data_IF_346953639219
#
_entry.id   IF_346953639219
#
_cell.length_a   1.000
_cell.length_b   1.000
_cell.length_c   1.000
_cell.angle_alpha   90.00
_cell.angle_beta   90.00
_cell.angle_gamma   90.00
#
_symmetry.space_group_name_H-M   'P 1'
#
loop_
_entity.id
_entity.type
_entity.pdbx_description
1 polymer ?
#
# COMPACT_ATOMS: atom_id res chain seq x y z
N UNK A 1 -54.89 -54.78 40.85
CA UNK A 1 -54.39 -54.28 39.61
C UNK A 1 -53.46 -53.19 39.93
N UNK A 2 -52.30 -52.99 39.40
CA UNK A 2 -51.34 -52.10 39.42
C UNK A 2 -51.63 -50.91 38.39
N UNK A 3 -51.86 -49.60 39.40
CA UNK A 3 -52.14 -48.58 38.25
C UNK A 3 -50.47 -48.36 37.84
N UNK A 4 -50.35 -48.43 36.49
CA UNK A 4 -48.88 -47.49 35.84
C UNK A 4 -48.88 -46.23 35.91
N UNK A 5 -48.48 -45.48 36.59
CA UNK A 5 -48.21 -44.03 35.86
C UNK A 5 -47.24 -43.78 34.93
N UNK A 6 -47.45 -43.55 33.92
CA UNK A 6 -46.87 -42.99 32.56
C UNK A 6 -45.90 -41.91 33.32
N UNK A 7 -44.64 -41.42 33.59
CA UNK A 7 -44.24 -40.64 33.51
C UNK A 7 -43.70 -39.81 32.00
N UNK A 8 -44.17 -39.17 31.48
CA UNK A 8 -44.17 -38.45 29.98
C UNK A 8 -44.03 -37.35 30.48
N UNK A 9 -42.49 -36.66 30.43
CA UNK A 9 -43.03 -35.04 30.59
C UNK A 9 -40.87 -34.82 30.89
N UNK A 10 -39.83 -35.18 30.28
CA UNK A 10 -38.65 -34.90 29.76
C UNK A 10 -38.96 -33.53 29.27
N UNK A 11 -38.94 -31.66 29.82
CA UNK A 11 -38.90 -31.14 28.76
C UNK A 11 -37.36 -30.97 28.57
N UNK A 12 -37.00 -31.57 27.77
CA UNK A 12 -35.21 -31.05 27.46
C UNK A 12 -35.30 -29.15 26.98
N UNK A 13 -34.76 -28.66 27.71
CA UNK A 13 -34.27 -27.68 28.09
C UNK A 13 -33.69 -27.39 27.10
N UNK A 14 -33.67 -27.15 25.78
CA UNK A 14 -32.82 -26.74 24.78
C UNK A 14 -32.44 -25.66 25.49
N UNK A 15 -30.71 -25.73 25.12
CA UNK A 15 -29.68 -24.40 25.26
C UNK A 15 -30.34 -23.93 24.06
N UNK A 16 -30.76 -22.57 24.42
CA UNK A 16 -31.39 -21.37 23.19
C UNK A 16 -29.94 -21.22 22.98
N UNK A 17 -28.83 -21.50 22.03
CA UNK A 17 -27.79 -21.61 21.00
C UNK A 17 -28.48 -20.14 20.17
N UNK A 18 -27.92 -18.93 20.40
CA UNK A 18 -27.89 -18.08 19.84
C UNK A 18 -28.12 -18.31 18.18
N UNK A 19 -28.50 -17.73 17.41
CA UNK A 19 -28.93 -18.28 15.50
C UNK A 19 -27.23 -17.47 15.37
N UNK A 20 -26.59 -17.97 14.85
CA UNK A 20 -25.70 -17.21 14.17
C UNK A 20 -26.20 -16.50 13.21
N UNK A 21 -25.59 -14.90 12.99
CA UNK A 21 -26.24 -14.25 12.13
C UNK A 21 -24.61 -13.58 11.20
N UNK A 22 -25.39 -13.05 9.88
CA UNK A 22 -23.99 -12.77 9.52
C UNK A 22 -23.67 -11.23 9.90
N UNK A 23 -22.64 -10.95 9.26
CA UNK A 23 -22.42 -9.49 9.17
C UNK A 23 -23.01 -8.57 7.85
N UNK A 24 -23.65 -7.62 8.66
CA UNK A 24 -24.23 -6.68 7.33
C UNK A 24 -23.58 -5.20 7.32
N UNK A 25 -22.85 -5.27 5.77
CA UNK A 25 -22.59 -3.88 5.56
C UNK A 25 -22.73 -3.84 3.69
N UNK A 26 -21.95 -2.53 3.77
CA UNK A 26 -22.05 -1.59 2.36
C UNK A 26 -21.09 -1.13 2.16
N UNK A 27 -20.16 -0.58 1.03
CA UNK A 27 -19.22 -0.27 0.66
C UNK A 27 -18.30 -1.30 -0.70
N UNK A 28 -17.63 -0.73 -1.33
CA UNK A 28 -16.82 -1.18 -2.43
C UNK A 28 -17.69 -2.13 -3.27
N UNK A 29 -16.95 -2.69 -4.41
CA UNK A 29 -17.16 -3.40 -5.33
C UNK A 29 -17.82 -4.85 -4.35
N UNK A 30 -18.42 -5.64 -4.74
CA UNK A 30 -19.23 -6.92 -3.69
C UNK A 30 -19.14 -8.29 -4.56
N UNK A 31 -18.14 -9.50 -4.10
CA UNK A 31 -18.23 -10.38 -4.38
C UNK A 31 -18.65 -11.56 -3.74
N UNK A 32 -18.79 -12.96 -3.74
CA UNK A 32 -18.69 -13.90 -2.93
C UNK A 32 -17.70 -15.00 -3.35
N UNK A 33 -17.19 -15.33 -2.19
CA UNK A 33 -15.87 -16.64 -2.55
C UNK A 33 -16.28 -17.85 -1.33
N UNK A 34 -16.64 -18.66 -1.73
CA UNK A 34 -16.82 -20.09 -0.72
C UNK A 34 -17.64 -19.79 0.41
N UNK A 35 -17.92 -19.21 1.84
CA UNK A 35 -17.74 -18.96 2.61
C UNK A 35 -17.86 -17.58 3.30
N UNK A 36 -17.34 -16.47 2.35
CA UNK A 36 -16.58 -15.59 2.46
C UNK A 36 -17.50 -14.25 1.26
N UNK A 37 -17.85 -13.13 1.80
CA UNK A 37 -18.29 -12.08 1.19
C UNK A 37 -16.88 -10.89 1.21
N UNK A 38 -16.71 -10.27 -0.22
CA UNK A 38 -15.53 -9.43 -0.08
C UNK A 38 -16.27 -8.23 -0.70
N UNK A 39 -15.39 -7.17 0.07
CA UNK A 39 -15.80 -5.81 -0.75
C UNK A 39 -14.81 -5.50 -0.46
N UNK A 40 -14.54 -5.11 -2.34
CA UNK A 40 -12.81 -4.49 -2.80
C UNK A 40 -12.83 -2.88 -3.48
N UNK A 41 -11.86 -2.75 -3.13
CA UNK A 41 -11.49 -1.15 -3.41
C UNK A 41 -10.22 -1.32 -4.28
N UNK A 42 -10.16 -0.58 -5.68
CA UNK A 42 -8.94 -0.68 -6.28
C UNK A 42 -8.97 0.92 -6.81
N UNK A 43 -7.36 1.01 -7.11
CA UNK A 43 -6.86 2.17 -7.90
C UNK A 43 -6.76 3.68 -6.51
N UNK A 44 -6.87 4.65 -6.83
CA UNK A 44 -6.60 5.92 -6.08
C UNK A 44 -7.74 6.60 -5.99
N UNK A 45 -8.45 6.13 -4.67
CA UNK A 45 -9.51 6.33 -4.26
C UNK A 45 -10.16 6.79 -2.47
N UNK A 46 -10.78 7.39 -2.42
CA UNK A 46 -11.22 7.24 -0.82
C UNK A 46 -12.64 7.39 -1.06
N UNK A 47 -12.91 5.94 0.28
CA UNK A 47 -14.21 5.46 0.24
C UNK A 47 -14.59 5.25 1.80
N UNK A 48 -15.60 4.74 2.19
CA UNK A 48 -16.13 4.14 3.13
C UNK A 48 -16.74 2.63 2.93
N UNK A 49 -16.49 2.03 4.24
CA UNK A 49 -16.65 0.88 4.64
C UNK A 49 -18.11 0.52 6.10
N UNK A 50 -19.54 1.13 5.57
CA UNK A 50 -20.31 0.90 6.97
C UNK A 50 -21.02 -0.57 7.16
N UNK A 51 -21.06 -1.24 8.34
CA UNK A 51 -21.34 -1.85 9.01
C UNK A 51 -22.41 -1.57 9.86
N UNK A 52 -23.38 -1.93 9.24
CA UNK A 52 -25.33 -1.92 10.03
C UNK A 52 -24.80 -3.03 11.08
N UNK A 53 -24.72 -4.18 10.66
CA UNK A 53 -24.60 -5.39 11.53
C UNK A 53 -23.56 -6.01 11.58
N UNK A 54 -23.11 -5.86 12.93
CA UNK A 54 -21.25 -6.85 13.08
C UNK A 54 -21.79 -8.09 13.10
N UNK A 55 -23.14 -8.66 12.90
CA UNK A 55 -23.41 -10.43 12.83
C UNK A 55 -22.66 -10.76 14.42
N UNK A 56 -22.42 -12.22 14.33
CA UNK A 56 -22.16 -13.07 15.54
C UNK A 56 -20.96 -13.02 15.72
N UNK A 57 -20.45 -12.86 14.93
CA UNK A 57 -18.38 -13.46 14.65
C UNK A 57 -17.81 -11.76 15.08
N UNK A 58 -18.31 -10.71 15.10
CA UNK A 58 -18.02 -9.11 14.88
C UNK A 58 -16.87 -8.87 14.46
N UNK A 59 -16.41 -9.39 13.96
CA UNK A 59 -14.99 -9.32 13.11
C UNK A 59 -14.54 -9.09 11.11
N UNK A 60 -13.89 -7.99 10.85
CA UNK A 60 -13.59 -8.62 9.56
C UNK A 60 -12.45 -8.95 9.41
N UNK A 61 -11.97 -9.32 8.44
CA UNK A 61 -10.38 -9.44 7.74
C UNK A 61 -10.22 -8.41 6.41
N UNK A 62 -8.81 -7.69 7.09
CA UNK A 62 -8.56 -6.95 6.05
C UNK A 62 -7.28 -7.22 5.19
N UNK A 63 -7.11 -7.53 4.39
CA UNK A 63 -6.28 -7.17 3.52
C UNK A 63 -5.59 -5.91 2.25
N UNK A 64 -4.36 -5.63 2.23
CA UNK A 64 -4.35 -4.34 1.37
C UNK A 64 -3.10 -4.33 0.92
N UNK A 65 -2.74 -3.61 0.09
CA UNK A 65 -1.56 -3.26 -0.53
C UNK A 65 -1.57 -2.00 -0.97
N UNK A 66 -0.38 -1.25 -0.74
CA UNK A 66 0.11 -0.16 -1.19
C UNK A 66 0.36 0.15 -2.45
N UNK A 67 0.38 1.38 -3.13
CA UNK A 67 0.65 1.45 -4.65
C UNK A 67 2.30 1.57 -5.36
N UNK A 68 2.30 0.88 -6.70
CA UNK A 68 3.75 1.16 -7.08
C UNK A 68 4.39 1.94 -6.93
N UNK A 69 5.72 2.57 -7.29
CA UNK A 69 6.45 4.15 -7.77
C UNK A 69 6.89 3.85 -8.85
N UNK A 70 6.77 4.86 -9.58
CA UNK A 70 7.18 5.03 -10.87
C UNK A 70 8.65 4.82 -11.21
N UNK A 71 9.26 4.40 -12.25
CA UNK A 71 10.49 4.56 -12.46
C UNK A 71 11.37 5.85 -12.94
N UNK A 72 12.35 6.16 -13.00
CA UNK A 72 13.21 6.61 -13.42
C UNK A 72 13.30 7.14 -15.42
N UNK A 73 13.66 7.97 -15.11
CA UNK A 73 13.48 8.34 -17.35
C UNK A 73 14.84 7.70 -17.74
N UNK A 74 14.47 7.42 -18.82
CA UNK A 74 15.40 6.99 -19.69
C UNK A 74 16.51 5.70 -19.75
N UNK A 75 17.26 5.60 -18.91
CA UNK A 75 17.75 4.37 -18.55
C UNK A 75 17.83 4.43 -16.94
N UNK A 76 17.17 4.88 -16.46
CA UNK A 76 16.69 4.88 -15.22
C UNK A 76 16.08 4.01 -14.33
N UNK A 77 16.50 3.58 -13.17
CA UNK A 77 15.89 2.28 -11.71
C UNK A 77 14.42 2.60 -11.95
N UNK A 78 14.18 1.49 -12.22
CA UNK A 78 12.72 1.07 -11.98
C UNK A 78 12.36 1.35 -10.55
N UNK A 79 10.92 1.66 -10.23
CA UNK A 79 10.12 2.35 -9.31
C UNK A 79 10.11 0.59 -8.65
N UNK A 80 9.67 0.70 -6.84
CA UNK A 80 9.50 0.13 -6.22
C UNK A 80 8.15 -0.39 -6.51
N UNK A 81 7.25 -1.78 -5.78
CA UNK A 81 6.41 -2.32 -5.42
C UNK A 81 5.15 -2.01 -4.37
N UNK A 82 4.10 -1.62 -4.08
CA UNK A 82 3.89 -1.83 -2.51
C UNK A 82 3.74 -2.73 -2.20
N UNK A 83 3.84 -2.46 -0.73
CA UNK A 83 4.38 -3.81 0.68
C UNK A 83 2.24 -4.11 0.82
N UNK A 84 2.19 -5.30 1.43
CA UNK A 84 1.56 -5.62 1.97
C UNK A 84 0.54 -5.67 3.35
N UNK A 85 -0.40 -5.95 4.01
CA UNK A 85 -1.14 -5.32 5.00
C UNK A 85 -2.04 -6.17 5.38
N UNK A 86 -1.96 -7.30 6.30
CA UNK A 86 -3.10 -8.42 6.60
C UNK A 86 -3.56 -8.47 7.98
N UNK A 87 -4.76 -8.11 8.50
CA UNK A 87 -5.37 -8.30 9.93
C UNK A 87 -6.80 -8.66 9.72
N UNK A 88 -7.30 -8.95 11.10
CA UNK A 88 -8.62 -9.17 11.74
C UNK A 88 -8.87 -8.13 12.73
N UNK A 89 -10.01 -7.13 12.30
CA UNK A 89 -10.49 -6.12 12.89
C UNK A 89 -11.80 -6.38 13.79
N UNK A 90 -11.77 -6.92 15.07
CA UNK A 90 -13.10 -6.68 15.94
C UNK A 90 -13.78 -5.15 15.21
N UNK A 91 -15.14 -5.07 15.22
CA UNK A 91 -16.17 -4.19 14.54
C UNK A 91 -17.60 -4.48 15.23
N UNK A 92 -17.83 -3.07 15.73
CA UNK A 92 -19.43 -2.92 15.44
C UNK A 92 -20.31 -2.62 14.97
N UNK A 93 -21.63 -1.50 14.95
CA UNK A 93 -22.01 -1.03 14.03
C UNK A 93 -21.55 0.59 13.94
N UNK A 94 -20.34 0.60 12.71
CA UNK A 94 -19.59 1.73 12.70
C UNK A 94 -19.51 1.83 11.48
N UNK A 95 -19.22 3.01 10.93
CA UNK A 95 -18.53 3.28 9.28
C UNK A 95 -16.58 3.61 9.19
N UNK A 96 -16.02 2.61 8.54
CA UNK A 96 -14.42 2.43 8.34
C UNK A 96 -14.06 3.33 7.07
N UNK A 97 -13.01 4.28 6.74
CA UNK A 97 -12.99 5.43 6.30
C UNK A 97 -11.63 4.23 5.39
N UNK A 98 -11.58 4.71 4.33
CA UNK A 98 -10.75 3.40 3.20
C UNK A 98 -10.17 4.96 2.47
N UNK A 99 -8.74 4.51 2.00
CA UNK A 99 -8.12 5.16 1.52
C UNK A 99 -7.38 4.49 0.63
N UNK A 100 -6.92 4.27 -0.52
CA UNK A 100 -6.11 3.15 -1.65
C UNK A 100 -5.02 4.25 -2.34
N UNK A 101 -4.19 3.97 -2.37
CA UNK A 101 -2.68 4.66 -2.45
C UNK A 101 -2.93 4.78 -4.57
N UNK A 102 -2.35 6.11 -4.98
CA UNK A 102 -2.40 6.03 -6.34
C UNK A 102 -0.93 5.64 -6.65
N UNK A 103 -0.41 4.98 -8.05
CA UNK A 103 0.78 5.21 -8.17
C UNK A 103 1.64 6.26 -8.57
N UNK A 104 2.88 5.87 -8.38
CA UNK A 104 3.94 7.06 -8.80
C UNK A 104 4.17 7.42 -10.39
N UNK A 105 4.16 8.39 -10.62
CA UNK A 105 4.85 8.40 -12.22
C UNK A 105 6.10 8.47 -12.52
N UNK A 106 6.24 8.15 -13.77
CA UNK A 106 7.73 7.52 -14.08
C UNK A 106 8.08 9.35 -14.31
N UNK A 107 9.63 9.20 -14.55
CA UNK A 107 10.32 10.48 -14.37
C UNK A 107 10.90 10.45 -16.48
N UNK A 108 11.02 11.91 -16.30
CA UNK A 108 11.09 11.96 -18.53
C UNK A 108 12.30 11.71 -18.52
N UNK A 109 12.47 11.12 -20.21
CA UNK A 109 14.01 10.89 -20.41
C UNK A 109 14.20 12.16 -21.25
N UNK A 110 15.78 12.04 -21.86
CA UNK A 110 16.59 13.45 -22.08
C UNK A 110 16.33 14.54 -23.35
N UNK A 111 15.00 14.48 -23.99
CA UNK A 111 14.44 15.53 -24.93
C UNK A 111 13.55 16.04 -24.07
N UNK A 112 13.11 16.44 -22.99
CA UNK A 112 12.11 17.18 -21.63
C UNK A 112 12.76 17.64 -20.84
N UNK A 113 13.55 18.66 -20.83
CA UNK A 113 14.45 18.99 -19.58
C UNK A 113 13.24 19.45 -18.44
N UNK A 114 13.72 19.02 -17.25
CA UNK A 114 12.65 19.07 -15.88
C UNK A 114 11.57 18.51 -15.91
N UNK A 115 11.54 17.05 -16.02
CA UNK A 115 10.24 16.33 -15.53
C UNK A 115 10.55 14.79 -14.77
N UNK A 116 10.60 15.34 -13.34
CA UNK A 116 10.86 14.35 -12.45
C UNK A 116 9.00 13.75 -12.14
N UNK A 117 8.92 12.24 -11.83
CA UNK A 117 7.74 11.67 -12.03
C UNK A 117 6.84 12.03 -11.03
N UNK A 118 5.60 12.47 -11.08
CA UNK A 118 4.58 12.88 -9.85
C UNK A 118 4.47 11.84 -9.16
N UNK A 119 4.27 12.36 -7.60
CA UNK A 119 4.02 11.26 -6.37
C UNK A 119 2.87 10.67 -6.38
N UNK A 120 2.37 9.45 -5.87
CA UNK A 120 1.27 8.83 -5.94
C UNK A 120 0.34 9.91 -4.94
N UNK A 121 -0.65 9.89 -5.45
CA UNK A 121 -1.66 10.46 -4.54
C UNK A 121 -1.58 9.46 -3.26
N UNK A 122 -2.36 9.98 -2.34
CA UNK A 122 -2.94 9.48 -0.48
C UNK A 122 -3.17 9.84 0.16
N UNK A 123 -4.76 9.89 0.46
CA UNK A 123 -5.96 10.37 0.93
C UNK A 123 -4.90 10.82 2.67
N UNK A 124 -4.57 11.82 3.39
CA UNK A 124 -5.04 12.22 4.30
C UNK A 124 -3.19 11.89 4.97
N UNK A 125 -2.70 12.39 3.81
CA UNK A 125 -1.01 12.24 3.90
C UNK A 125 -0.04 11.19 3.76
N UNK A 126 -0.54 10.37 2.86
CA UNK A 126 -0.37 8.73 2.72
C UNK A 126 0.45 9.28 1.40
N UNK A 127 0.48 10.31 1.10
CA UNK A 127 1.46 10.05 -0.43
C UNK A 127 2.61 9.74 -0.81
N UNK A 128 3.18 9.77 -1.67
CA UNK A 128 4.56 9.35 -2.60
C UNK A 128 4.94 10.91 -2.76
N UNK A 129 6.26 11.11 -2.51
CA UNK A 129 7.12 12.23 -2.62
C UNK A 129 6.95 12.26 -4.77
N UNK A 130 7.38 13.54 -4.73
CA UNK A 130 7.54 14.04 -6.31
C UNK A 130 9.46 13.56 -6.54
N UNK A 131 9.31 12.70 -7.54
CA UNK A 131 11.14 12.75 -8.16
C UNK A 131 11.31 13.77 -8.74
N UNK A 132 12.79 13.96 -8.75
CA UNK A 132 13.33 15.22 -8.98
C UNK A 132 13.41 15.85 -10.71
N UNK A 133 13.23 16.94 -11.63
CA UNK A 133 13.53 17.08 -12.32
C UNK A 133 15.69 17.12 -12.62
N UNK A 134 15.76 16.61 -13.74
CA UNK A 134 16.82 16.75 -14.36
C UNK A 134 17.51 17.81 -14.66
N UNK A 135 18.89 18.80 -14.26
CA UNK A 135 19.45 19.73 -15.22
C UNK A 135 19.64 19.69 -16.59
N UNK A 136 19.34 20.82 -17.16
CA UNK A 136 19.39 20.83 -18.72
C UNK A 136 20.90 20.36 -19.39
N UNK A 137 21.91 20.26 -18.96
CA UNK A 137 22.84 19.74 -19.35
C UNK A 137 22.69 18.49 -19.99
N UNK A 138 22.26 17.86 -21.60
CA UNK A 138 22.59 16.82 -22.15
C UNK A 138 21.48 15.84 -21.91
N UNK A 139 21.68 14.31 -21.79
CA UNK A 139 21.23 13.28 -22.18
C UNK A 139 20.77 13.07 -20.12
N UNK A 140 20.29 14.35 -19.51
CA UNK A 140 20.01 13.95 -18.08
C UNK A 140 18.48 13.52 -18.00
N UNK A 141 18.35 12.76 -17.29
CA UNK A 141 16.92 11.90 -16.61
C UNK A 141 16.06 12.42 -15.21
N UNK A 142 14.99 12.82 -15.21
CA UNK A 142 14.17 12.63 -13.70
C UNK A 142 13.98 11.28 -13.11
N UNK A 143 13.97 11.27 -11.71
CA UNK A 143 13.78 10.72 -11.16
C UNK A 143 12.21 10.43 -10.83
N UNK A 144 11.77 9.21 -10.57
CA UNK A 144 10.37 8.22 -10.53
C UNK A 144 9.96 9.18 -8.81
N UNK A 145 8.42 8.90 -9.01
CA UNK A 145 7.63 9.53 -8.30
C UNK A 145 7.41 8.08 -6.96
N UNK A 146 7.45 8.34 -6.16
CA UNK A 146 6.94 7.27 -4.97
C UNK A 146 5.09 7.16 -4.84
N UNK A 147 5.12 5.60 -5.32
CA UNK A 147 3.74 5.31 -4.38
C UNK A 147 3.10 5.76 -3.77
N UNK A 148 2.17 6.38 -3.39
CA UNK A 148 1.32 6.44 -2.10
C UNK A 148 0.66 4.90 -1.09
N UNK A 149 0.74 5.16 0.31
CA UNK A 149 0.15 4.12 1.09
C UNK A 149 -1.20 3.64 0.59
N UNK A 150 -1.88 2.23 1.11
CA UNK A 150 -3.11 2.25 1.46
C UNK A 150 -3.86 2.40 3.20
N UNK A 151 -4.50 2.81 3.05
CA UNK A 151 -5.18 3.15 4.86
C UNK A 151 -6.33 2.56 5.23
N UNK A 152 -6.82 1.82 6.26
CA UNK A 152 -7.86 1.80 6.41
C UNK A 152 -7.96 2.47 8.01
N UNK A 153 -8.86 3.55 8.52
CA UNK A 153 -9.03 4.00 9.67
C UNK A 153 -10.49 3.74 10.07
N UNK A 154 -10.76 3.90 11.52
CA UNK A 154 -11.81 4.23 12.18
C UNK A 154 -12.35 5.89 13.24
N UNK A 155 -12.50 6.32 12.62
CA UNK A 155 -12.91 8.05 12.57
C UNK A 155 -11.51 8.66 12.43
N UNK A 156 -10.75 9.62 12.56
CA UNK A 156 -9.07 9.69 12.55
C UNK A 156 -8.07 8.51 12.72
N UNK A 157 -8.29 7.87 13.33
CA UNK A 157 -7.37 6.89 14.06
C UNK A 157 -7.03 5.90 12.72
N UNK A 158 -6.13 5.72 12.33
CA UNK A 158 -5.27 4.90 11.86
C UNK A 158 -5.13 3.56 12.44
N UNK A 159 -5.72 2.63 11.58
CA UNK A 159 -5.95 0.97 12.11
C UNK A 159 -4.91 -0.31 11.46
N UNK A 160 -4.82 0.27 10.01
CA UNK A 160 -4.02 -0.61 9.52
C UNK A 160 -3.33 0.46 8.33
N UNK A 161 -2.56 -0.07 7.47
CA UNK A 161 -1.57 0.24 6.56
C UNK A 161 -0.93 -0.32 5.65
N UNK A 162 -0.69 -0.32 4.52
CA UNK A 162 0.33 -0.73 3.78
C UNK A 162 0.96 0.36 2.69
N UNK A 163 2.56 0.39 2.87
CA UNK A 163 3.35 0.89 2.49
C UNK A 163 3.26 1.11 0.91
N UNK A 164 3.33 2.27 0.16
CA UNK A 164 3.56 2.41 -1.09
C UNK A 164 5.65 2.15 -1.52
N UNK A 165 5.62 1.62 -2.71
CA UNK A 165 7.07 1.70 -3.01
C UNK A 165 7.39 3.11 -3.34
N UNK A 166 8.94 3.27 -3.07
CA UNK A 166 9.63 4.21 -3.60
C UNK A 166 9.79 4.35 -5.17
N UNK A 167 9.89 5.18 -5.88
CA UNK A 167 10.23 5.60 -7.01
C UNK A 167 11.57 5.83 -7.90
N UNK A 168 12.04 5.30 -8.46
CA UNK A 168 13.51 5.09 -9.36
C UNK A 168 14.20 6.04 -9.45
N UNK A 169 15.52 6.19 -9.51
CA UNK A 169 16.48 7.02 -9.76
C UNK A 169 16.65 7.75 -11.17
N UNK A 170 16.94 8.81 -12.04
CA UNK A 170 16.70 9.07 -13.05
C UNK A 170 18.60 8.60 -13.63
N UNK A 171 18.50 8.42 -14.70
CA UNK A 171 20.00 8.21 -15.21
C UNK A 171 20.46 9.37 -16.61
N UNK A 172 21.86 9.28 -16.42
CA UNK A 172 22.59 10.31 -17.41
C UNK A 172 23.22 9.28 -18.51
N UNK A 173 22.64 9.41 -19.63
CA UNK A 173 23.17 8.44 -20.15
C UNK A 173 23.01 6.88 -20.35
N UNK A 174 23.90 5.75 -20.36
CA UNK A 174 23.14 4.52 -20.10
C UNK A 174 24.06 4.28 -18.49
N UNK A 175 24.14 4.94 -17.58
CA UNK A 175 24.78 4.78 -15.83
C UNK A 175 23.98 4.34 -16.05
N UNK A 176 23.89 3.21 -15.18
CA UNK A 176 23.08 2.46 -13.72
C UNK A 176 22.54 3.25 -12.96
N UNK A 177 21.34 3.80 -13.03
CA UNK A 177 20.13 4.33 -11.16
C UNK A 177 19.84 3.10 -10.55
N UNK A 178 19.59 3.58 -9.45
CA UNK A 178 19.16 2.58 -8.18
C UNK A 178 17.23 2.78 -8.17
N UNK A 179 17.43 1.73 -8.07
CA UNK A 179 15.76 1.41 -8.41
C UNK A 179 15.18 1.70 -6.89
N UNK A 180 13.60 2.00 -6.97
CA UNK A 180 12.87 2.25 -5.74
C UNK A 180 12.87 0.75 -4.68
N UNK A 181 12.71 1.05 -3.52
CA UNK A 181 12.69 0.45 -2.27
C UNK A 181 11.08 -0.14 -2.41
N UNK A 182 10.28 -1.53 -2.57
CA UNK A 182 9.22 -1.57 -2.43
C UNK A 182 8.62 -0.89 -0.88
N UNK A 183 7.26 -1.28 -0.69
CA UNK A 183 6.91 -0.91 0.68
C UNK A 183 7.62 -1.37 1.48
N UNK A 184 7.67 -1.31 3.22
CA UNK A 184 8.96 -1.73 3.58
C UNK A 184 10.12 -1.95 3.31
N UNK A 185 10.63 -1.37 2.30
CA UNK A 185 11.77 -1.63 2.38
C UNK A 185 12.66 -0.30 1.75
N UNK A 186 13.66 -0.30 2.48
CA UNK A 186 14.91 0.79 1.60
C UNK A 186 14.96 0.54 0.00
N UNK A 187 15.35 1.87 -0.35
CA UNK A 187 15.58 2.08 -2.25
C UNK A 187 17.08 1.00 -2.52
N UNK A 188 17.44 1.15 -3.21
CA UNK A 188 18.89 0.37 -4.00
C UNK A 188 19.62 1.88 -4.35
N UNK A 189 20.77 1.89 -4.05
CA UNK A 189 21.93 2.80 -4.55
C UNK A 189 22.36 2.86 -6.20
N UNK A 190 21.80 3.82 -6.17
CA UNK A 190 22.69 4.61 -8.11
C UNK A 190 23.88 4.17 -8.31
N UNK A 191 24.62 4.32 -9.54
CA UNK A 191 25.80 4.17 -10.03
C UNK A 191 26.67 5.37 -9.17
N UNK A 192 27.68 4.61 -8.73
CA UNK A 192 28.66 5.35 -8.16
C UNK A 192 28.90 6.78 -6.89
N UNK A 193 27.10 7.36 -6.93
CA UNK A 193 27.61 8.02 -5.96
C UNK A 193 25.94 8.30 -5.02
N UNK A 194 25.05 7.96 -5.94
CA UNK A 194 23.37 7.84 -5.30
C UNK A 194 22.83 7.00 -4.28
N UNK A 195 23.44 7.83 -3.20
CA UNK A 195 22.38 6.25 -2.11
C UNK A 195 20.93 6.15 -2.29
N UNK A 196 20.57 4.89 -1.83
CA UNK A 196 19.79 4.70 -1.55
C UNK A 196 18.68 5.55 -0.87
N UNK A 197 17.48 5.94 -0.86
CA UNK A 197 16.49 5.96 0.88
C UNK A 197 15.95 5.41 1.61
N UNK A 198 15.65 5.36 2.60
CA UNK A 198 15.49 4.74 3.64
C UNK A 198 14.45 4.36 3.71
N UNK A 199 13.80 3.19 4.76
CA UNK A 199 12.65 2.86 4.35
C UNK A 199 11.91 3.74 5.63
N UNK A 200 10.79 4.47 5.95
CA UNK A 200 9.90 4.84 6.50
C UNK A 200 10.42 5.10 8.39
N UNK A 201 11.09 5.96 8.20
CA UNK A 201 11.90 6.09 9.44
C UNK A 201 11.27 7.25 10.13
N UNK A 202 10.86 8.18 9.58
CA UNK A 202 10.20 9.29 10.41
C UNK A 202 8.92 10.00 10.10
N UNK A 203 8.48 10.11 10.59
CA UNK A 203 6.77 10.68 10.65
C UNK A 203 5.84 10.19 11.19
N UNK A 204 4.52 10.97 11.31
CA UNK A 204 3.52 10.43 12.13
C UNK A 204 2.95 9.09 10.84
N UNK A 205 2.01 8.72 11.84
CA UNK A 205 1.01 7.74 10.02
C UNK A 205 0.81 8.51 9.04
N UNK A 206 0.90 9.97 9.04
CA UNK A 206 0.61 10.72 8.27
C UNK A 206 1.87 11.08 7.19
N UNK A 207 2.89 9.71 6.81
CA UNK A 207 4.11 10.13 6.53
C UNK A 207 3.79 10.48 4.53
N UNK A 208 4.19 11.07 4.54
CA UNK A 208 4.29 11.40 3.00
C UNK A 208 5.70 10.97 2.33
N UNK A 209 6.10 10.22 1.42
CA UNK A 209 7.52 9.97 0.93
C UNK A 209 8.09 11.18 1.34
N UNK A 210 9.35 10.97 1.18
CA UNK A 210 10.34 12.40 0.73
C UNK A 210 10.41 12.52 -0.59
N UNK A 211 10.18 14.16 -0.87
CA UNK A 211 10.39 14.65 -2.33
C UNK A 211 11.38 15.28 -2.31
N UNK A 212 12.25 15.28 -3.52
CA UNK A 212 13.58 15.58 -3.87
C UNK A 212 14.73 15.28 -3.21
N UNK A 213 15.69 14.57 -4.14
CA UNK A 213 16.89 14.81 -4.01
C UNK A 213 17.74 14.96 -5.79
N UNK A 214 18.53 16.16 -5.82
CA UNK A 214 19.32 15.74 -6.86
C UNK A 214 19.66 16.88 -7.26
N UNK A 215 20.97 16.63 -8.11
CA UNK A 215 21.77 18.26 -8.42
C UNK A 215 21.43 18.14 -9.73
N UNK A 216 22.04 19.13 -10.69
CA UNK A 216 21.99 19.25 -12.35
C UNK A 216 21.82 18.21 -13.54
N UNK A 217 22.04 17.33 -13.34
CA UNK A 217 22.10 16.08 -13.96
C UNK A 217 21.85 14.73 -14.18
N UNK A 218 21.25 13.90 -13.00
CA UNK A 218 19.97 13.03 -12.59
C UNK A 218 19.57 13.30 -11.40
N UNK A 219 18.19 12.99 -11.50
CA UNK A 219 17.60 12.88 -10.33
C UNK A 219 17.31 11.89 -9.79
N UNK A 220 17.30 12.03 -8.29
CA UNK A 220 16.71 11.10 -7.29
C UNK A 220 14.82 10.50 -7.21
N UNK A 221 14.83 9.14 -6.99
CA UNK A 221 13.56 8.77 -7.35
C UNK A 221 13.27 9.42 -5.57
N UNK A 222 11.71 9.35 -5.42
CA UNK A 222 10.74 9.63 -4.37
C UNK A 222 10.45 8.53 -3.37
N UNK A 223 10.64 8.85 -1.96
CA UNK A 223 9.94 8.14 -1.23
C UNK A 223 8.38 7.60 -1.42
N UNK A 224 8.22 6.25 -0.89
CA UNK A 224 6.94 5.99 -0.91
C UNK A 224 5.96 6.34 0.17
N UNK A 225 4.80 6.84 -0.15
CA UNK A 225 3.96 6.77 1.37
C UNK A 225 3.52 5.97 2.00
N UNK A 226 2.77 5.92 3.12
CA UNK A 226 2.49 4.91 4.31
C UNK A 226 2.23 5.59 5.72
N UNK A 227 2.51 4.14 6.40
CA UNK A 227 2.62 4.72 7.90
C UNK A 227 3.56 5.46 8.77
N UNK A 228 4.53 5.44 7.49
CA UNK A 228 5.34 6.55 7.54
C UNK A 228 6.35 6.17 6.14
N UNK A 229 6.26 7.57 6.01
CA UNK A 229 7.30 7.71 4.29
C UNK A 229 8.68 7.25 4.51
N UNK A 230 8.25 6.89 3.18
CA UNK A 230 9.90 6.48 2.59
C UNK A 230 10.65 7.80 2.33
N UNK A 231 12.21 7.46 2.56
CA UNK A 231 13.26 9.20 1.86
C UNK A 231 13.38 8.87 0.63
N UNK A 232 13.42 9.54 -0.33
CA UNK A 232 14.03 9.89 -1.08
C UNK A 232 15.58 9.15 -1.69
N UNK A 233 15.84 9.05 -2.58
CA UNK A 233 17.24 8.53 -3.43
C UNK A 233 18.42 9.88 -3.15
N UNK A 234 19.76 9.92 -3.09
CA UNK A 234 20.64 10.54 -3.37
C UNK A 234 20.95 10.61 -4.39
N UNK A 235 21.18 12.35 -4.50
CA UNK A 235 21.73 12.45 -5.92
C UNK A 235 23.36 12.22 -6.21
N UNK A 236 23.51 12.18 -7.15
CA UNK A 236 24.92 11.57 -7.62
C UNK A 236 25.93 12.71 -7.82
N UNK A 237 25.63 14.16 -8.00
CA UNK A 237 26.51 15.14 -7.98
C UNK A 237 27.78 15.40 -9.04
N UNK A 238 27.62 14.30 -10.30
CA UNK A 238 28.76 14.51 -10.62
C UNK A 238 28.45 13.60 -12.42
N UNK A 239 28.95 14.25 -13.47
CA UNK A 239 28.26 13.58 -14.83
C UNK A 239 28.96 12.03 -14.74
N UNK A 240 28.08 11.65 -15.60
CA UNK A 240 27.77 10.06 -16.22
C UNK A 240 27.28 9.49 -14.48
N UNK A 241 26.32 9.58 -14.19
CA UNK A 241 26.23 9.54 -12.59
C UNK A 241 24.71 8.77 -12.53
N UNK A 242 23.97 8.02 -11.91
CA UNK A 242 22.64 7.67 -11.80
C UNK A 242 22.19 7.88 -10.34
N UNK A 243 21.17 8.52 -10.66
CA UNK A 243 20.21 8.57 -9.25
C UNK A 243 19.86 7.48 -7.70
N UNK A 244 20.00 7.81 -6.52
CA UNK A 244 19.27 6.57 -6.06
C UNK A 244 18.15 6.31 -6.35
N UNK A 245 17.69 5.05 -5.66
CA UNK A 245 16.06 4.98 -6.01
C UNK A 245 15.74 5.31 -4.54
N UNK A 246 14.32 5.84 -4.30
CA UNK A 246 14.01 6.37 -3.14
C UNK A 246 13.32 4.79 -2.53
N UNK A 247 12.93 5.20 -0.82
CA UNK A 247 12.87 3.70 -0.08
C UNK A 247 11.25 4.01 -0.14
N UNK A 248 10.92 2.55 0.48
CA UNK A 248 9.50 2.82 0.04
C UNK A 248 8.67 2.77 1.55
N UNK A 249 7.22 3.30 1.54
CA UNK A 249 6.67 3.57 2.91
C UNK A 249 6.39 2.33 3.87
N UNK A 250 6.30 2.77 5.10
CA UNK A 250 6.05 1.27 6.04
C UNK A 250 4.83 0.58 6.17
N UNK A 251 4.90 -0.86 6.48
CA UNK A 251 3.19 -1.08 6.65
C UNK A 251 2.94 -0.93 8.46
N UNK A 252 1.56 -0.78 8.65
CA UNK A 252 1.20 -0.91 9.99
C UNK A 252 0.21 -1.66 10.11
N UNK A 253 -0.05 -2.25 11.23
CA UNK A 253 -1.24 -3.04 11.89
C UNK A 253 -1.46 -2.89 13.51
N UNK A 254 -2.79 -2.56 13.95
CA UNK A 254 -3.76 -3.00 14.86
C UNK A 254 -4.24 -3.62 15.64
N UNK A 255 -4.44 -4.44 14.30
CA UNK A 255 -5.42 -5.92 14.49
C UNK A 255 -5.25 -7.07 15.10
N UNK A 256 -6.03 -7.67 15.40
CA UNK A 256 -5.43 -9.51 15.29
C UNK A 256 -4.77 -10.06 14.36
N UNK A 257 -4.39 -11.27 14.36
CA UNK A 257 -3.75 -12.39 13.02
C UNK A 257 -3.32 -11.52 12.07
N UNK A 258 -2.25 -10.99 12.42
CA UNK A 258 -1.55 -9.96 11.55
C UNK A 258 -0.74 -10.40 10.56
N UNK A 259 -0.36 -10.25 9.34
CA UNK A 259 0.98 -10.48 8.50
C UNK A 259 0.93 -9.29 7.93
N UNK A 260 2.61 -8.82 7.76
CA UNK A 260 3.03 -8.10 6.72
C UNK A 260 4.12 -8.50 6.30
N UNK A 261 4.05 -8.22 4.66
CA UNK A 261 4.84 -8.42 3.91
C UNK A 261 5.33 -7.47 3.10
N UNK A 262 6.88 -6.99 3.24
CA UNK A 262 7.52 -6.08 2.30
C UNK A 262 7.37 -6.55 0.90
N UNK A 263 7.56 -5.95 -0.45
CA UNK A 263 7.78 -6.59 -1.85
C UNK A 263 9.56 -6.62 -2.02
N UNK A 264 9.19 -7.02 -3.34
CA UNK A 264 10.57 -6.42 -4.06
C UNK A 264 10.62 -5.59 -4.83
N UNK A 265 11.70 -5.14 -5.73
CA UNK A 265 11.75 -4.09 -6.81
C UNK A 265 10.85 -4.63 -8.00
N UNK A 266 9.63 -4.45 -7.78
CA UNK A 266 8.91 -4.54 -9.14
C UNK A 266 7.96 -5.71 -8.41
N UNK A 267 7.96 -6.55 -7.41
CA UNK A 267 7.03 -7.38 -6.89
C UNK A 267 6.46 -7.04 -5.45
N UNK A 268 4.72 -6.90 -5.65
CA UNK A 268 4.59 -6.47 -4.02
C UNK A 268 4.45 -7.54 -3.46
N UNK A 269 4.60 -7.27 -1.58
CA UNK A 269 3.82 -8.30 -0.96
C UNK A 269 2.93 -9.22 -1.27
N UNK A 270 3.16 -10.34 -0.74
CA UNK A 270 2.31 -10.67 -0.47
C UNK A 270 1.40 -11.27 -2.72
N UNK A 271 2.46 -11.66 -2.97
CA UNK A 271 2.14 -11.21 -4.35
C UNK A 271 1.48 -12.74 -4.99
N UNK A 272 1.20 -13.73 -4.30
CA UNK A 272 0.37 -14.68 -4.73
C UNK A 272 -1.07 -14.55 -4.34
N UNK A 273 -1.19 -13.62 -3.84
CA UNK A 273 -3.05 -13.44 -3.73
C UNK A 273 -3.82 -12.96 -4.27
N UNK A 274 -4.66 -13.52 -4.85
CA UNK A 274 -5.44 -13.75 -6.15
C UNK A 274 -6.45 -12.41 -5.87
N UNK A 275 -6.67 -11.58 -4.69
CA UNK A 275 -7.54 -10.71 -4.46
C UNK A 275 -6.87 -9.19 -5.02
N UNK A 276 -5.36 -9.34 -5.06
CA UNK A 276 -4.54 -7.92 -5.56
C UNK A 276 -4.64 -8.13 -6.72
N UNK A 277 -5.04 -9.09 -7.47
CA UNK A 277 -5.22 -9.09 -8.70
C UNK A 277 -3.57 -8.19 -10.06
N UNK A 278 -3.53 -7.34 -10.47
CA UNK A 278 -2.72 -6.72 -10.97
C UNK A 278 -2.06 -5.47 -10.64
N UNK A 279 -2.81 -5.35 -9.36
CA UNK A 279 -2.52 -3.88 -8.60
C UNK A 279 -1.48 -4.13 -7.49
N UNK A 280 -0.62 -2.87 -6.80
CA UNK A 280 0.39 -2.82 -6.07
C UNK A 280 1.83 -3.34 -6.79
N UNK A 281 2.32 -3.45 -7.84
CA UNK A 281 2.92 -3.58 -9.09
C UNK A 281 3.86 -2.61 -9.36
N UNK A 282 5.23 -2.77 -9.93
CA UNK A 282 5.88 -0.91 -10.46
C UNK A 282 4.73 -0.18 -11.18
N UNK A 283 4.64 1.46 -10.63
CA UNK A 283 3.40 2.20 -11.77
C UNK A 283 2.49 2.15 -11.70
N UNK A 284 1.72 0.79 -10.62
CA UNK A 284 0.49 0.64 -10.40
C UNK A 284 -0.49 1.15 -9.02
N UNK A 285 -1.42 1.01 -8.98
CA UNK A 285 -2.09 1.61 -8.11
C UNK A 285 -2.54 0.91 -6.95
N UNK A 286 -2.47 1.02 -5.90
CA UNK A 286 -2.47 0.07 -4.64
C UNK A 286 -4.74 -0.88 -4.81
N UNK A 287 -4.61 -1.43 -3.72
CA UNK A 287 -5.78 -2.14 -3.76
C UNK A 287 -6.39 -2.23 -2.54
N UNK A 288 -7.18 -2.67 -1.96
CA UNK A 288 -7.36 -3.65 -0.61
C UNK A 288 -8.78 -4.30 -0.53
N UNK A 289 -8.93 -5.72 0.15
CA UNK A 289 -10.22 -5.78 0.29
C UNK A 289 -10.52 -5.49 1.71
N UNK A 290 -11.87 -6.13 2.18
CA UNK A 290 -12.54 -6.43 3.71
C UNK A 290 -13.32 -7.57 3.08
N UNK A 291 -13.21 -8.73 3.99
CA UNK A 291 -13.94 -9.58 4.29
C UNK A 291 -14.48 -10.48 5.51
N UNK A 292 -15.58 -10.90 5.15
CA UNK A 292 -15.97 -11.04 6.68
C UNK A 292 -17.04 -12.72 6.02
N UNK A 293 -17.15 -13.74 6.90
CA UNK A 293 -18.25 -14.51 7.02
C UNK A 293 -19.60 -14.86 6.66
N UNK A 294 -19.86 -15.26 5.86
CA UNK A 294 -21.88 -15.45 5.34
C UNK A 294 -22.54 -16.21 5.62
N UNK A 295 -21.53 -17.77 6.25
CA UNK A 295 -22.08 -18.86 7.14
C UNK A 295 -21.25 -19.29 8.63
N UNK A 296 -21.74 -19.65 9.02
CA UNK A 296 -20.85 -20.33 10.15
C UNK A 296 -20.10 -20.82 9.59
#
# INVERSE_FOLDING_TARGET
MPIIASFSGIRSFGKGGVAWTALSANGGSVSNSGQYRYHKWNGNQSSTFTISDPGTDKWVECGMWGAGGGGGGQCGGGGGAGGHSFARHTVSSETLNISVGGSGGGGCGCNSCHCGGGGGSGPRGASGGRGRHAGCNGCSAGGGGGGGGTLLLRGNSLIQAAGGGGGGGGAEGCCGAGQGGAGGQSGYRGNRSGYGGQTGHSGNWNGQGGGRAGGDQSGGGAGGGGYRGGQHGGDPGRDCTGGGGGGGGSNHTSGNNTSNSSGNAGQPGNSGDSQRGNHASRGQSGTMYIRYKTSP
#
